data_IF_284951122790
#
_entry.id   IF_284951122790
#
_cell.length_a   1.000
_cell.length_b   1.000
_cell.length_c   1.000
_cell.angle_alpha   90.00
_cell.angle_beta   90.00
_cell.angle_gamma   90.00
#
_symmetry.space_group_name_H-M   'P 1'
#
loop_
_entity.id
_entity.type
_entity.pdbx_description
1 polymer ?
#
# COMPACT_ATOMS: atom_id res chain seq x y z
N UNK A 1 -19.40 8.29 6.44
CA UNK A 1 -17.93 9.35 5.26
C UNK A 1 -17.44 8.72 4.54
N UNK A 2 -17.97 9.09 3.21
CA UNK A 2 -17.65 8.10 1.77
C UNK A 2 -15.85 8.53 1.54
N UNK A 3 -15.25 7.17 2.02
CA UNK A 3 -13.90 7.13 1.64
C UNK A 3 -13.45 7.70 0.02
N UNK A 4 -12.27 8.24 0.74
CA UNK A 4 -11.79 9.17 -0.66
C UNK A 4 -10.70 7.91 -0.97
N UNK A 5 -10.23 8.30 -2.71
CA UNK A 5 -9.41 7.53 -3.01
C UNK A 5 -8.36 8.34 -4.32
N UNK A 6 -6.72 8.17 -3.89
CA UNK A 6 -6.07 8.79 -5.09
C UNK A 6 -5.56 7.37 -5.94
N UNK A 7 -5.18 7.91 -7.37
CA UNK A 7 -4.87 6.96 -8.41
C UNK A 7 -3.69 6.98 -8.95
N UNK A 8 -2.66 6.22 -9.34
CA UNK A 8 -1.59 6.41 -9.89
C UNK A 8 -1.63 5.55 -10.94
N UNK A 9 -1.11 5.87 -11.78
CA UNK A 9 -1.12 5.01 -13.26
C UNK A 9 0.44 4.51 -13.41
N UNK A 10 1.23 3.64 -13.37
CA UNK A 10 2.55 3.23 -13.35
C UNK A 10 2.86 1.90 -14.09
N UNK A 11 3.74 2.16 -15.16
CA UNK A 11 4.06 0.47 -16.07
C UNK A 11 2.42 -0.07 -16.62
N UNK A 12 1.49 0.84 -16.46
CA UNK A 12 0.64 0.07 -17.52
C UNK A 12 -0.51 -0.20 -16.43
N UNK A 13 -0.16 -0.57 -15.18
CA UNK A 13 -1.07 -0.63 -13.92
C UNK A 13 -1.39 0.59 -13.08
N UNK A 14 -3.01 0.45 -12.63
CA UNK A 14 -3.31 1.28 -12.22
C UNK A 14 -3.40 0.93 -10.25
N UNK A 15 -3.02 1.58 -9.67
CA UNK A 15 -3.18 1.83 -8.28
C UNK A 15 -3.79 2.80 -7.61
N UNK A 16 -5.05 1.99 -7.01
CA UNK A 16 -5.68 3.08 -5.80
C UNK A 16 -5.59 2.66 -4.43
N UNK A 17 -5.34 4.06 -3.98
CA UNK A 17 -4.78 4.27 -2.72
C UNK A 17 -6.08 5.19 -2.05
N UNK A 18 -5.92 4.47 -0.41
CA UNK A 18 -6.88 5.16 0.27
C UNK A 18 -6.54 6.24 1.02
N UNK A 19 -7.45 7.41 0.85
CA UNK A 19 -7.14 8.34 1.73
C UNK A 19 -7.99 8.67 2.98
N UNK A 20 -7.59 8.93 4.14
CA UNK A 20 -8.08 8.88 5.24
C UNK A 20 -8.11 10.79 5.81
N UNK A 21 -9.21 10.95 6.40
CA UNK A 21 -9.27 12.45 6.80
C UNK A 21 -8.27 12.79 8.30
N UNK A 22 -7.35 14.01 8.01
CA UNK A 22 -6.80 14.20 8.91
C UNK A 22 -7.15 15.57 9.38
N UNK A 23 -7.44 15.63 10.73
CA UNK A 23 -8.38 16.53 11.29
C UNK A 23 -7.17 17.95 12.27
N UNK A 24 -5.56 17.47 11.87
CA UNK A 24 -4.52 18.28 11.95
C UNK A 24 -4.71 19.36 11.30
N UNK A 25 -4.82 18.75 10.21
CA UNK A 25 -4.50 19.78 9.00
C UNK A 25 -5.78 20.01 7.97
N UNK A 26 -6.48 19.20 8.52
CA UNK A 26 -7.96 19.85 8.17
C UNK A 26 -8.20 19.04 6.27
N UNK A 27 -7.22 18.42 6.11
CA UNK A 27 -7.13 17.89 4.73
C UNK A 27 -6.92 16.46 4.96
N UNK A 28 -7.12 15.55 3.30
CA UNK A 28 -7.54 14.62 3.68
C UNK A 28 -5.67 13.32 3.56
N UNK A 29 -4.88 12.63 3.80
CA UNK A 29 -3.97 12.00 3.75
C UNK A 29 -4.02 10.73 3.27
N UNK A 30 -2.54 9.90 3.07
CA UNK A 30 -2.62 8.58 2.57
C UNK A 30 -2.85 8.03 3.66
N UNK A 31 -3.59 6.51 3.97
CA UNK A 31 -4.30 5.88 5.05
C UNK A 31 -2.76 5.14 5.22
N UNK A 32 -1.72 5.05 4.01
CA UNK A 32 -0.32 3.85 4.44
C UNK A 32 0.39 4.72 5.43
N UNK A 33 0.07 6.20 5.00
CA UNK A 33 1.18 7.21 5.49
C UNK A 33 0.83 7.21 6.67
N UNK A 34 -0.67 8.04 7.04
CA UNK A 34 -0.73 8.33 8.85
C UNK A 34 -0.60 7.48 9.50
N UNK A 35 -0.46 6.06 8.73
CA UNK A 35 -0.44 5.01 9.44
C UNK A 35 0.92 4.14 10.04
N UNK A 36 1.63 4.29 9.01
CA UNK A 36 3.13 3.55 9.09
C UNK A 36 4.08 4.09 8.55
N UNK A 37 3.85 5.56 8.28
CA UNK A 37 5.01 6.57 7.49
C UNK A 37 5.25 6.36 6.19
N UNK A 38 4.52 5.14 5.34
CA UNK A 38 4.94 4.48 3.89
C UNK A 38 4.42 5.78 3.32
N UNK A 39 5.01 6.07 2.01
CA UNK A 39 4.90 6.81 0.58
C UNK A 39 4.00 5.90 0.21
N UNK A 40 2.78 6.28 -0.78
CA UNK A 40 2.39 5.01 -2.21
C UNK A 40 3.14 4.81 -2.68
N UNK A 41 4.24 6.13 -3.33
CA UNK A 41 5.50 5.64 -4.07
C UNK A 41 6.31 4.67 -3.80
N UNK A 42 6.85 4.51 -2.26
CA UNK A 42 7.40 3.33 -1.94
C UNK A 42 6.50 2.01 -1.80
N UNK A 43 5.78 2.03 -1.56
CA UNK A 43 4.56 0.83 -1.49
C UNK A 43 4.73 0.64 -2.95
N UNK A 44 4.15 0.81 -4.00
CA UNK A 44 4.50 0.74 -5.41
C UNK A 44 5.60 0.04 -5.81
N UNK A 45 6.83 0.88 -5.52
CA UNK A 45 7.99 0.19 -5.64
C UNK A 45 8.57 -1.05 -4.82
N UNK A 46 7.75 -1.15 -4.11
CA UNK A 46 8.24 -2.15 -3.18
C UNK A 46 7.33 -3.54 -3.66
N UNK A 47 5.92 -3.35 -3.96
CA UNK A 47 5.08 -4.20 -5.15
C UNK A 47 6.01 -4.47 -6.44
N UNK A 48 6.47 -3.67 -6.99
CA UNK A 48 7.24 -4.19 -8.28
C UNK A 48 8.61 -4.97 -8.01
N UNK A 49 9.13 -4.56 -6.70
CA UNK A 49 10.42 -5.13 -6.43
C UNK A 49 10.30 -6.52 -5.27
N UNK A 50 8.95 -7.10 -5.14
CA UNK A 50 8.53 -8.23 -4.13
C UNK A 50 9.99 -9.11 -4.08
N UNK A 51 10.43 -9.64 -3.41
CA UNK A 51 10.96 -10.92 -3.08
C UNK A 51 10.02 -11.98 -2.67
N UNK A 52 9.17 -12.02 -2.02
CA UNK A 52 8.06 -12.43 -1.83
C UNK A 52 6.37 -12.31 -1.87
N UNK A 53 5.54 -12.81 -2.06
CA UNK A 53 4.59 -13.32 -2.29
C UNK A 53 3.65 -13.95 -1.57
N UNK A 54 2.68 -14.12 -1.14
CA UNK A 54 1.67 -15.04 -0.25
C UNK A 54 -0.25 -14.44 -0.53
N UNK A 55 -0.82 -15.84 -1.09
CA UNK A 55 -2.24 -15.12 -0.64
C UNK A 55 -2.75 -15.19 -0.02
N UNK A 56 -3.87 -14.26 1.04
CA UNK A 56 -4.18 -14.50 2.62
C UNK A 56 -5.62 -14.60 2.61
N UNK A 57 -6.44 -15.77 2.60
CA UNK A 57 -7.60 -16.42 2.25
C UNK A 57 -8.57 -16.19 3.48
N UNK A 58 -8.06 -15.61 4.55
CA UNK A 58 -8.74 -15.21 5.93
C UNK A 58 -9.00 -13.71 5.56
N UNK A 59 -8.30 -13.44 5.17
CA UNK A 59 -8.68 -11.54 4.42
C UNK A 59 -8.72 -11.31 3.04
N UNK A 60 -8.50 -12.20 1.98
CA UNK A 60 -8.99 -11.71 0.61
C UNK A 60 -7.98 -10.84 0.27
N UNK A 61 -6.89 -11.11 0.67
CA UNK A 61 -5.46 -10.41 0.18
C UNK A 61 -4.29 -10.68 -0.30
N UNK A 62 -3.53 -10.32 -0.96
CA UNK A 62 -2.13 -10.52 -1.38
C UNK A 62 -0.97 -9.99 -0.23
N UNK A 63 0.21 -10.20 0.55
CA UNK A 63 0.92 -9.95 1.27
C UNK A 63 2.16 -10.48 0.61
N UNK A 64 2.73 -8.71 0.14
CA UNK A 64 4.45 -9.27 -0.50
C UNK A 64 5.09 -8.31 -0.01
N UNK A 65 6.55 -9.26 0.29
CA UNK A 65 7.70 -8.32 0.71
C UNK A 65 8.67 -8.12 -0.24
N UNK A 66 8.97 -7.25 0.04
CA UNK A 66 10.56 -6.63 -0.65
C UNK A 66 11.65 -6.54 0.31
N UNK A 67 12.51 -6.90 0.08
CA UNK A 67 13.85 -6.96 0.74
C UNK A 67 14.99 -5.48 0.44
N UNK A 68 14.37 -5.60 -0.61
CA UNK A 68 15.23 -4.24 -1.53
C UNK A 68 14.78 -3.01 -0.45
N UNK A 69 13.57 -2.87 -0.20
CA UNK A 69 13.41 -2.05 0.30
C UNK A 69 12.59 -2.09 1.99
N UNK A 70 13.26 -3.07 2.18
CA UNK A 70 12.27 -3.48 3.68
C UNK A 70 11.09 -3.19 4.13
N UNK A 71 9.82 -2.80 2.96
CA UNK A 71 8.64 -3.37 3.30
C UNK A 71 7.63 -4.45 2.84
N UNK A 72 6.75 -4.48 3.65
CA UNK A 72 5.92 -5.45 3.28
C UNK A 72 4.62 -4.30 2.43
N UNK A 73 3.58 -5.17 1.80
CA UNK A 73 2.35 -4.30 0.77
C UNK A 73 1.38 -5.53 0.49
N UNK A 74 0.16 -4.87 1.56
CA UNK A 74 -1.00 -5.74 1.70
C UNK A 74 -1.99 -4.57 0.14
N UNK A 75 -2.34 -5.91 -0.65
CA UNK A 75 -3.24 -5.51 -1.85
C UNK A 75 -3.87 -6.55 -2.28
N UNK A 76 -5.06 -6.19 -2.87
CA UNK A 76 -5.83 -6.83 -3.54
C UNK A 76 -6.21 -6.46 -4.92
N UNK A 77 -6.83 -7.66 -5.77
CA UNK A 77 -7.07 -7.37 -7.26
C UNK A 77 -8.31 -6.51 -7.31
N UNK A 78 -8.60 -5.41 -7.57
CA UNK A 78 -10.04 -5.04 -8.09
C UNK A 78 -10.76 -5.62 -9.40
N UNK A 79 -11.70 -5.21 -10.13
CA UNK A 79 -12.17 -5.73 -11.58
C UNK A 79 -10.98 -5.18 -12.54
N UNK A 80 -10.44 -5.89 -13.69
CA UNK A 80 -9.61 -5.68 -14.86
C UNK A 80 -8.06 -5.78 -14.21
N UNK A 81 -7.65 -6.33 -13.07
CA UNK A 81 -6.67 -5.96 -12.54
C UNK A 81 -6.03 -4.62 -11.88
N UNK A 82 -6.33 -3.60 -11.74
CA UNK A 82 -6.84 -2.24 -10.77
C UNK A 82 -5.78 -3.25 -9.23
N UNK A 83 -5.18 -2.38 -8.69
CA UNK A 83 -4.41 -2.73 -7.71
C UNK A 83 -4.86 -1.90 -6.81
N UNK A 84 -6.00 -2.23 -5.50
CA UNK A 84 -6.16 -1.74 -4.37
C UNK A 84 -4.74 -2.08 -3.51
N UNK A 85 -4.40 -0.97 -3.13
CA UNK A 85 -3.38 -0.96 -2.20
C UNK A 85 -3.83 -0.64 -1.16
N UNK A 86 -3.68 -1.64 0.20
CA UNK A 86 -5.07 -1.48 1.34
C UNK A 86 -4.15 -0.90 2.19
N UNK A 87 -2.95 -1.28 2.19
CA UNK A 87 -1.48 -0.85 3.57
C UNK A 87 -0.48 -1.67 2.78
N UNK A 88 0.66 -0.48 3.30
CA UNK A 88 2.33 -1.05 3.22
C UNK A 88 3.24 -0.22 4.40
N UNK A 89 3.84 -1.37 5.07
CA UNK A 89 4.66 -0.88 6.24
C UNK A 89 6.22 -1.65 6.47
N UNK A 90 7.31 -0.84 6.87
CA UNK A 90 8.30 -1.03 7.02
C UNK A 90 8.31 -2.29 8.33
N UNK A 91 8.77 -3.80 8.03
CA UNK A 91 9.20 -4.66 8.45
C UNK A 91 9.92 -4.18 9.92
N UNK A 92 10.56 -3.16 10.33
CA UNK A 92 11.80 -2.85 11.05
C UNK A 92 12.84 -3.55 10.84
N UNK A 93 14.42 -3.35 11.40
CA UNK A 93 15.31 -4.03 11.45
C UNK A 93 15.52 -4.04 13.26
N UNK A 94 15.92 -5.22 13.93
CA UNK A 94 16.43 -5.68 14.77
C UNK A 94 17.72 -4.79 14.85
N UNK A 95 17.54 -3.64 14.99
CA UNK A 95 18.44 -2.44 15.27
C UNK A 95 18.76 -1.69 16.54
N UNK A 96 18.16 -1.90 17.42
CA UNK A 96 18.33 -1.56 18.90
C UNK A 96 18.70 -2.42 20.04
#
# INVERSE_FOLDING_TARGET
MKAKYQIFKIRGKKFVVKLDYNELINDYEYHMYIRHLIMPQQAIAAYFTKTYETYNEKYDRYEAYSEKYNISVYYTYLKEEDILLITAFSQGGLHE
#
